data_IF_220147195876
#
_entry.id   IF_220147195876
#
_cell.length_a   1.000
_cell.length_b   1.000
_cell.length_c   1.000
_cell.angle_alpha   90.00
_cell.angle_beta   90.00
_cell.angle_gamma   90.00
#
_symmetry.space_group_name_H-M   'P 1'
#
loop_
_entity.id
_entity.type
_entity.pdbx_description
1 polymer ?
#
# COMPACT_ATOMS: atom_id res chain seq x y z
N UNK A 1 0.65 28.05 25.46
CA UNK A 1 0.72 26.26 25.37
C UNK A 1 1.30 26.30 24.21
N UNK A 2 2.09 27.21 23.60
CA UNK A 2 3.30 26.63 22.80
C UNK A 2 4.65 26.29 23.62
N UNK A 3 4.76 26.71 24.52
CA UNK A 3 5.90 26.31 25.66
C UNK A 3 5.73 25.15 26.16
N UNK A 4 4.55 24.46 26.18
CA UNK A 4 4.43 22.85 26.40
C UNK A 4 4.11 22.34 25.40
N UNK A 5 3.62 22.28 24.07
CA UNK A 5 4.28 21.58 22.49
C UNK A 5 6.04 21.71 22.75
N UNK A 6 6.41 22.55 22.45
CA UNK A 6 7.74 23.05 22.29
C UNK A 6 9.13 21.83 23.41
N UNK A 7 8.41 22.33 24.77
CA UNK A 7 9.00 20.93 25.95
C UNK A 7 8.28 19.27 25.05
N UNK A 8 7.23 19.18 25.03
CA UNK A 8 6.66 17.66 24.42
C UNK A 8 7.85 17.51 23.17
N UNK A 9 7.81 18.18 22.03
CA UNK A 9 8.64 17.91 20.96
C UNK A 9 10.08 17.54 21.17
N UNK A 10 10.62 18.71 22.37
CA UNK A 10 12.09 17.71 22.51
C UNK A 10 12.15 16.91 23.39
N UNK A 11 11.12 16.01 24.19
CA UNK A 11 11.72 15.01 24.89
C UNK A 11 10.92 14.02 23.88
N UNK A 12 9.72 13.72 22.92
CA UNK A 12 10.13 13.49 21.51
C UNK A 12 11.34 12.81 20.95
N UNK A 13 12.02 14.15 20.63
CA UNK A 13 13.52 14.06 20.04
C UNK A 13 14.27 13.27 21.00
N UNK A 14 14.49 13.60 22.10
CA UNK A 14 15.31 12.54 23.25
C UNK A 14 15.28 11.02 23.28
N UNK A 15 13.78 11.08 23.20
CA UNK A 15 13.14 9.59 22.91
C UNK A 15 13.54 8.76 22.20
N UNK A 16 13.36 9.45 21.03
CA UNK A 16 13.57 9.26 18.94
C UNK A 16 14.83 9.21 19.16
N UNK A 17 16.39 9.52 19.98
CA UNK A 17 17.59 9.46 19.89
C UNK A 17 17.97 8.08 20.87
N UNK A 18 17.38 7.96 21.80
CA UNK A 18 17.44 7.04 23.18
C UNK A 18 16.98 5.74 22.23
N UNK A 19 16.17 5.82 21.49
CA UNK A 19 15.84 4.53 20.95
C UNK A 19 16.66 3.90 19.72
N UNK A 20 16.49 4.78 18.95
CA UNK A 20 17.78 4.89 17.53
C UNK A 20 18.98 4.34 18.33
N UNK A 21 19.95 4.50 19.31
CA UNK A 21 21.02 4.25 19.87
C UNK A 21 21.03 2.74 20.24
N UNK A 22 19.88 2.41 21.07
CA UNK A 22 20.23 1.13 21.66
C UNK A 22 19.36 0.30 20.89
N UNK A 23 18.69 0.22 20.03
CA UNK A 23 17.71 -0.53 19.14
C UNK A 23 18.10 -0.61 18.08
N UNK A 24 19.07 -1.55 17.27
CA UNK A 24 19.33 -1.69 15.74
C UNK A 24 17.95 -1.66 14.95
N UNK A 25 16.81 -2.62 15.14
CA UNK A 25 15.28 -2.30 14.70
C UNK A 25 14.78 -1.11 14.64
N UNK A 26 14.95 -0.23 15.55
CA UNK A 26 14.00 1.06 15.76
C UNK A 26 15.44 1.68 14.17
N UNK A 27 16.18 1.64 14.67
CA UNK A 27 17.62 2.93 13.48
C UNK A 27 16.70 2.61 12.01
N UNK A 28 16.86 1.80 11.99
CA UNK A 28 16.24 0.51 10.38
C UNK A 28 15.01 1.66 10.41
N UNK A 29 13.45 1.56 11.37
CA UNK A 29 12.42 1.98 10.74
C UNK A 29 12.84 3.69 10.93
N UNK A 30 13.76 4.32 12.31
CA UNK A 30 13.76 5.73 11.42
C UNK A 30 14.54 6.07 10.38
N UNK A 31 15.16 5.33 9.66
CA UNK A 31 16.28 5.21 8.66
C UNK A 31 14.74 5.56 7.58
N UNK A 32 13.88 4.56 7.46
CA UNK A 32 12.81 3.78 6.97
C UNK A 32 12.07 5.34 6.63
N UNK A 33 11.47 5.99 7.66
CA UNK A 33 10.77 7.28 7.13
C UNK A 33 11.25 8.91 6.59
N UNK A 34 12.68 8.16 6.08
CA UNK A 34 13.13 9.59 5.46
C UNK A 34 13.21 8.78 3.92
N UNK A 35 12.79 8.02 3.65
CA UNK A 35 12.60 7.35 2.03
C UNK A 35 11.50 7.92 1.69
N UNK A 36 11.59 8.20 0.43
CA UNK A 36 10.66 8.99 -0.15
C UNK A 36 10.51 7.88 -1.32
N UNK A 37 9.48 8.34 -2.03
CA UNK A 37 8.58 7.71 -3.50
C UNK A 37 9.69 7.57 -4.36
N UNK A 38 10.86 8.29 -5.03
CA UNK A 38 11.59 8.72 -5.76
C UNK A 38 12.63 7.78 -5.34
N UNK A 39 13.06 7.51 -3.62
CA UNK A 39 14.19 6.42 -3.68
C UNK A 39 13.48 5.05 -3.61
N UNK A 40 12.05 4.69 -3.72
CA UNK A 40 11.78 3.52 -4.33
C UNK A 40 11.93 3.36 -5.78
N UNK A 41 11.12 4.69 -6.35
CA UNK A 41 11.33 4.19 -7.82
C UNK A 41 12.75 3.94 -8.45
N UNK A 42 13.87 4.51 -7.79
CA UNK A 42 15.39 4.34 -8.06
C UNK A 42 15.85 3.38 -7.99
N UNK A 43 15.14 2.15 -6.66
CA UNK A 43 15.59 1.00 -5.97
C UNK A 43 14.98 -0.04 -7.63
N UNK A 44 14.04 0.14 -7.92
CA UNK A 44 13.21 -0.80 -8.57
C UNK A 44 14.01 -0.82 -10.00
N UNK A 45 13.66 -1.89 -10.67
CA UNK A 45 14.33 -2.81 -11.84
C UNK A 45 13.07 -2.32 -13.38
N UNK A 46 13.35 -2.36 -14.75
CA UNK A 46 12.60 -1.96 -15.36
C UNK A 46 11.23 -2.72 -15.57
N UNK A 47 11.51 -3.78 -14.73
CA UNK A 47 10.15 -4.74 -14.58
C UNK A 47 9.37 -4.81 -13.43
N UNK A 48 10.13 -4.44 -12.58
CA UNK A 48 9.49 -4.01 -11.17
C UNK A 48 8.18 -3.28 -10.98
N UNK A 49 7.45 -3.50 -10.07
CA UNK A 49 6.35 -2.37 -9.82
C UNK A 49 6.49 -2.16 -8.15
N UNK A 50 6.43 -1.26 -7.28
CA UNK A 50 5.91 -0.97 -6.18
C UNK A 50 4.34 -0.65 -5.56
N UNK A 51 3.96 -1.35 -4.66
CA UNK A 51 2.64 -0.94 -4.97
C UNK A 51 2.17 -0.64 -3.35
N UNK A 52 1.60 0.27 -2.68
CA UNK A 52 1.12 0.67 -1.55
C UNK A 52 -0.54 0.63 -2.01
N UNK A 53 -1.36 -0.40 -0.69
CA UNK A 53 -2.50 -0.29 -1.14
C UNK A 53 -3.11 0.41 0.31
N UNK A 54 -3.94 1.39 0.16
CA UNK A 54 -4.56 2.45 0.99
C UNK A 54 -5.88 2.41 0.85
N UNK A 55 -6.52 2.29 2.04
CA UNK A 55 -7.56 2.40 2.71
C UNK A 55 -8.17 4.07 2.79
N UNK A 56 -8.91 4.75 1.75
CA UNK A 56 -9.08 6.14 1.70
C UNK A 56 -9.92 6.60 2.94
N UNK A 57 -10.01 7.11 3.88
CA UNK A 57 -11.74 7.56 4.64
C UNK A 57 -12.04 8.39 4.12
N UNK A 58 -13.71 9.13 4.15
CA UNK A 58 -14.38 9.93 3.87
C UNK A 58 -13.17 11.33 4.73
N UNK A 59 -12.88 12.10 3.33
CA UNK A 59 -12.00 13.65 4.18
C UNK A 59 -13.01 14.36 3.53
N UNK A 60 -13.41 15.20 4.89
CA UNK A 60 -14.65 16.15 4.78
C UNK A 60 -13.62 17.61 4.92
N UNK A 61 -13.62 18.37 3.86
CA UNK A 61 -13.11 19.84 3.61
C UNK A 61 -12.88 20.17 2.17
N UNK A 62 -12.50 21.42 2.12
CA UNK A 62 -12.34 21.84 0.90
C UNK A 62 -11.70 21.73 -0.04
N UNK A 63 -10.63 20.95 -0.08
CA UNK A 63 -9.44 20.96 -1.02
C UNK A 63 -9.45 19.26 -1.06
N UNK A 64 -10.59 18.03 -0.55
CA UNK A 64 -9.91 17.09 -0.68
C UNK A 64 -10.58 15.84 -2.12
N UNK A 65 -10.09 15.15 -2.11
CA UNK A 65 -10.78 14.21 -2.76
C UNK A 65 -12.49 13.94 -2.34
N UNK A 66 -13.21 14.20 -3.05
CA UNK A 66 -15.06 13.74 -2.37
C UNK A 66 -15.06 12.38 -2.76
N UNK A 67 -15.52 11.48 -2.32
CA UNK A 67 -15.96 10.14 -2.25
C UNK A 67 -17.08 10.62 -2.52
N UNK A 68 -18.44 10.15 -3.59
CA UNK A 68 -18.97 11.31 -3.84
C UNK A 68 -20.38 10.88 -3.32
N UNK A 69 -20.28 9.36 -2.59
CA UNK A 69 -21.45 8.34 -1.45
C UNK A 69 -20.75 8.10 -0.25
N UNK A 70 -19.99 9.04 -0.04
CA UNK A 70 -18.97 9.33 1.72
C UNK A 70 -18.96 7.58 2.13
N UNK A 71 -18.54 7.16 1.27
CA UNK A 71 -18.22 5.78 1.45
C UNK A 71 -16.30 5.37 1.66
N UNK A 72 -15.54 4.50 2.48
CA UNK A 72 -14.12 4.44 2.38
C UNK A 72 -13.87 3.81 1.16
N UNK A 73 -12.62 4.33 0.13
CA UNK A 73 -12.39 3.25 -0.77
C UNK A 73 -10.86 2.75 -0.74
N UNK A 74 -10.76 1.69 -1.04
CA UNK A 74 -9.80 1.27 -1.65
C UNK A 74 -8.81 2.24 -2.40
N UNK A 75 -7.28 2.00 -2.54
CA UNK A 75 -6.87 2.66 -3.80
C UNK A 75 -5.30 2.44 -3.77
N UNK A 76 -4.77 1.98 -4.57
CA UNK A 76 -3.10 1.96 -4.79
C UNK A 76 -2.47 3.07 -5.28
N UNK A 77 -1.63 3.26 -4.51
CA UNK A 77 -0.21 4.07 -5.11
C UNK A 77 0.81 2.98 -5.77
N UNK A 78 1.00 3.61 -7.26
CA UNK A 78 1.91 2.40 -8.01
C UNK A 78 2.91 3.16 -8.24
N UNK A 79 4.14 2.98 -8.11
CA UNK A 79 5.80 3.18 -8.86
C UNK A 79 6.19 2.03 -9.60
N UNK A 80 6.75 2.54 -10.67
CA UNK A 80 7.62 2.11 -11.71
C UNK A 80 8.74 2.68 -12.03
N UNK A 81 9.78 2.38 -12.28
CA UNK A 81 10.48 2.94 -12.70
C UNK A 81 10.96 3.97 -13.34
N UNK A 82 10.46 4.01 -14.87
CA UNK A 82 10.14 4.86 -15.65
C UNK A 82 8.85 6.17 -15.37
N UNK A 83 8.69 5.84 -13.74
CA UNK A 83 7.22 6.88 -13.32
C UNK A 83 8.31 8.12 -13.17
N UNK A 84 7.54 8.88 -13.69
CA UNK A 84 7.52 10.87 -13.05
C UNK A 84 7.20 11.29 -11.74
N UNK A 85 6.08 10.70 -11.29
CA UNK A 85 5.39 10.75 -10.28
C UNK A 85 4.37 9.41 -9.63
N UNK A 86 4.27 9.27 -8.50
CA UNK A 86 3.49 7.57 -8.15
C UNK A 86 2.22 8.26 -8.87
N UNK A 87 1.56 7.11 -9.16
CA UNK A 87 -0.09 6.73 -10.56
C UNK A 87 -0.73 6.27 -9.26
N UNK A 88 -1.83 6.75 -8.85
CA UNK A 88 -3.10 6.72 -8.07
C UNK A 88 -4.20 5.80 -8.71
N UNK A 89 -4.23 4.19 -8.44
CA UNK A 89 -5.73 3.69 -8.93
C UNK A 89 -6.56 3.64 -8.03
N UNK A 90 -7.58 4.14 -8.14
CA UNK A 90 -9.07 3.77 -7.40
C UNK A 90 -9.06 2.21 -7.72
N UNK A 91 -9.15 1.43 -6.20
CA UNK A 91 -10.40 0.34 -6.54
C UNK A 91 -11.34 0.15 -5.91
N UNK A 92 -12.05 -0.92 -5.01
CA UNK A 92 -12.99 -0.85 -4.54
C UNK A 92 -13.50 -0.12 -3.49
N UNK A 93 -14.68 -0.36 -3.18
CA UNK A 93 -15.62 0.45 -1.82
C UNK A 93 -15.33 -0.59 -0.64
N UNK A 94 -14.79 -0.28 0.96
CA UNK A 94 -14.28 -0.81 1.61
C UNK A 94 -15.82 -1.83 1.56
N UNK A 95 -16.70 -1.80 1.92
CA UNK A 95 -18.19 -2.50 2.00
C UNK A 95 -18.12 -3.92 1.00
N UNK A 96 -17.24 -3.61 -0.21
CA UNK A 96 -17.34 -4.57 -0.76
C UNK A 96 -16.58 -6.06 -0.92
N UNK A 97 -15.12 -5.40 0.06
CA UNK A 97 -14.91 -6.33 0.89
C UNK A 97 -14.91 -6.88 1.52
N UNK A 98 -15.91 -6.32 2.53
CA UNK A 98 -16.52 -6.93 3.52
C UNK A 98 -17.23 -7.93 3.80
N UNK A 99 -18.48 -7.61 2.34
CA UNK A 99 -19.52 -8.15 2.39
C UNK A 99 -18.97 -9.56 1.78
N UNK A 100 -17.75 -9.95 1.47
CA UNK A 100 -17.07 -11.14 0.46
C UNK A 100 -17.39 -12.08 2.32
N UNK A 101 -17.88 -13.78 1.62
CA UNK A 101 -17.51 -14.54 2.50
C UNK A 101 -16.61 -15.18 2.92
N UNK A 102 -16.68 -15.51 3.97
CA UNK A 102 -14.28 -15.85 3.92
C UNK A 102 -14.30 -16.69 3.15
N UNK A 103 -15.14 -18.24 2.94
CA UNK A 103 -14.95 -19.07 2.36
C UNK A 103 -15.23 -19.28 0.76
N UNK A 104 -15.60 -17.88 0.29
CA UNK A 104 -15.48 -17.79 -0.93
C UNK A 104 -14.58 -16.97 -1.72
N UNK A 105 -13.31 -16.07 -0.95
CA UNK A 105 -12.61 -14.98 -1.27
C UNK A 105 -11.46 -15.99 -2.06
N UNK A 106 -11.39 -17.45 -1.79
CA UNK A 106 -10.20 -18.30 -2.55
C UNK A 106 -11.14 -19.10 -3.53
N UNK A 107 -12.40 -19.27 -3.90
CA UNK A 107 -13.25 -19.85 -4.96
C UNK A 107 -13.44 -19.00 -6.09
N UNK A 108 -13.64 -17.80 -5.93
CA UNK A 108 -13.80 -16.65 -7.07
C UNK A 108 -13.05 -15.81 -7.52
N UNK A 109 -13.15 -15.27 -8.54
CA UNK A 109 -12.40 -14.02 -9.23
C UNK A 109 -12.51 -12.56 -8.88
N UNK A 110 -13.23 -13.04 -7.32
CA UNK A 110 -13.66 -11.58 -6.91
C UNK A 110 -13.03 -10.15 -6.12
N UNK A 111 -11.77 -11.23 -6.11
CA UNK A 111 -10.59 -10.26 -5.39
C UNK A 111 -9.69 -9.86 -6.21
N UNK A 112 -9.78 -10.76 -7.70
CA UNK A 112 -8.69 -10.28 -8.52
C UNK A 112 -10.02 -9.11 -9.56
N UNK A 113 -11.15 -9.12 -9.32
CA UNK A 113 -11.54 -7.82 -9.82
C UNK A 113 -11.25 -6.67 -9.21
N UNK A 114 -11.34 -7.09 -8.08
CA UNK A 114 -11.65 -5.69 -7.08
C UNK A 114 -9.69 -4.92 -6.53
N UNK A 115 -9.13 -5.68 -6.78
CA UNK A 115 -8.09 -5.41 -6.49
C UNK A 115 -6.67 -4.99 -7.54
N UNK A 116 -6.96 -6.36 -8.86
CA UNK A 116 -5.84 -6.73 -9.72
C UNK A 116 -6.00 -6.03 -10.93
N UNK A 117 -6.89 -6.49 -11.55
CA UNK A 117 -8.09 -6.54 -12.67
C UNK A 117 -7.48 -4.30 -12.74
N UNK A 118 -8.11 -3.53 -11.75
CA UNK A 118 -7.93 -2.18 -12.35
C UNK A 118 -6.78 -1.81 -12.14
N UNK A 119 -5.24 -2.86 -11.79
CA UNK A 119 -4.19 -2.60 -12.13
C UNK A 119 -3.75 -3.02 -13.78
N UNK A 120 -4.00 -3.77 -14.08
CA UNK A 120 -3.91 -4.39 -15.70
C UNK A 120 -2.90 -3.42 -16.26
N UNK A 121 -3.54 -2.56 -16.75
CA UNK A 121 -2.70 -1.88 -17.56
C UNK A 121 -1.23 -1.04 -17.30
N UNK A 122 -1.09 -0.63 -15.89
CA UNK A 122 -0.26 -0.01 -15.05
C UNK A 122 0.50 -1.27 -14.37
N UNK A 123 0.71 -2.52 -14.79
CA UNK A 123 1.28 -4.06 -14.33
C UNK A 123 1.89 -4.37 -15.77
N UNK A 124 1.34 -3.77 -17.32
CA UNK A 124 2.20 -4.30 -18.40
C UNK A 124 3.92 -4.47 -18.41
N UNK A 125 4.44 -5.17 -18.76
CA UNK A 125 5.31 -5.90 -18.80
C UNK A 125 6.64 -5.95 -17.15
N UNK A 126 5.48 -5.78 -16.29
CA UNK A 126 5.97 -6.04 -15.06
C UNK A 126 5.96 -7.85 -14.37
N UNK A 127 6.85 -8.20 -14.05
CA UNK A 127 7.10 -9.93 -13.60
C UNK A 127 7.31 -9.54 -11.70
N UNK A 128 7.65 -8.44 -11.36
CA UNK A 128 7.92 -8.66 -10.01
C UNK A 128 7.46 -7.58 -9.49
N UNK A 129 6.48 -7.51 -8.09
CA UNK A 129 5.86 -7.10 -7.40
C UNK A 129 5.74 -6.83 -6.38
N UNK A 130 6.04 -6.13 -5.49
CA UNK A 130 6.31 -5.49 -4.11
C UNK A 130 5.28 -4.39 -3.80
N UNK A 131 4.49 -5.08 -2.31
CA UNK A 131 3.57 -4.72 -2.45
C UNK A 131 3.57 -4.45 -0.94
N UNK A 132 2.65 -3.28 -0.36
CA UNK A 132 2.38 -3.06 1.35
C UNK A 132 1.08 -3.26 0.60
N UNK A 133 0.07 -3.97 2.19
CA UNK A 133 -1.39 -3.78 2.19
C UNK A 133 -1.43 -2.91 3.67
N UNK A 134 -3.03 -2.49 3.74
CA UNK A 134 -3.61 -1.87 4.52
C UNK A 134 -5.28 -1.91 5.05
N UNK A 135 -5.85 -2.16 6.56
CA UNK A 135 -6.68 -2.89 6.97
C UNK A 135 -6.89 -3.66 6.59
N UNK A 136 -7.96 -4.37 5.89
CA UNK A 136 -8.69 -5.41 5.76
C UNK A 136 -7.78 -6.28 4.62
N UNK A 137 -7.18 -5.71 3.79
CA UNK A 137 -6.17 -6.14 2.23
C UNK A 137 -5.09 -7.03 3.65
N UNK A 138 -4.79 -6.84 4.96
CA UNK A 138 -3.57 -7.59 6.04
C UNK A 138 -4.38 -8.86 5.96
N UNK A 139 -5.75 -9.43 5.98
CA UNK A 139 -6.24 -10.16 6.64
C UNK A 139 -6.35 -11.20 5.28
N UNK A 140 -6.14 -10.73 4.08
CA UNK A 140 -6.48 -11.16 2.82
C UNK A 140 -5.47 -11.56 2.37
N UNK A 141 -5.03 -12.77 1.49
CA UNK A 141 -3.79 -13.16 0.65
C UNK A 141 -4.02 -12.79 -0.27
N UNK A 142 -3.79 -11.57 -0.92
CA UNK A 142 -4.59 -10.64 -2.33
C UNK A 142 -3.63 -11.51 -3.21
N UNK A 143 -2.53 -12.34 -3.03
CA UNK A 143 -1.09 -12.72 -3.57
C UNK A 143 -2.05 -14.13 -4.19
N UNK A 144 -2.59 -14.93 -3.73
CA UNK A 144 -3.66 -15.63 -3.87
C UNK A 144 -4.62 -15.79 -4.65
N UNK A 145 -5.19 -14.53 -5.13
CA UNK A 145 -6.66 -14.43 -5.68
C UNK A 145 -6.58 -15.15 -7.27
N UNK A 146 -7.65 -16.16 -7.21
CA UNK A 146 -8.00 -16.64 -8.37
C UNK A 146 -8.22 -15.81 -9.77
N UNK A 147 -7.73 -15.90 -11.14
CA UNK A 147 -7.89 -14.93 -12.10
C UNK A 147 -9.18 -15.86 -12.70
N UNK A 148 -9.36 -14.91 -13.65
CA UNK A 148 -10.72 -15.73 -14.14
C UNK A 148 -10.66 -16.52 -15.07
N UNK A 149 -9.18 -17.01 -15.80
CA UNK A 149 -8.53 -18.05 -16.41
C UNK A 149 -8.62 -19.53 -15.82
N UNK A 150 -8.59 -18.83 -14.35
CA UNK A 150 -8.40 -20.49 -13.76
C UNK A 150 -7.15 -20.48 -12.46
N UNK A 151 -6.06 -19.45 -13.66
CA UNK A 151 -4.97 -19.43 -12.88
C UNK A 151 -5.19 -18.37 -11.26
N UNK A 152 -4.06 -18.65 -10.26
CA UNK A 152 -3.51 -17.42 -9.64
C UNK A 152 -2.66 -15.95 -9.95
N UNK A 153 -3.64 -15.42 -9.37
CA UNK A 153 -1.76 -13.65 -9.31
C UNK A 153 -0.63 -14.03 -9.37
N UNK A 154 -0.15 -15.01 -8.38
CA UNK A 154 1.20 -15.51 -7.74
C UNK A 154 1.52 -15.92 -8.83
N UNK A 155 0.81 -16.85 -9.98
CA UNK A 155 1.38 -17.27 -11.13
C UNK A 155 1.56 -16.92 -12.43
N UNK A 156 1.21 -15.90 -12.53
CA UNK A 156 1.51 -14.48 -13.52
C UNK A 156 2.25 -13.50 -13.03
N UNK A 157 2.82 -13.50 -11.55
CA UNK A 157 3.76 -12.10 -11.44
C UNK A 157 4.83 -12.97 -10.10
N UNK A 158 5.92 -12.74 -9.74
CA UNK A 158 6.58 -12.99 -8.78
C UNK A 158 5.83 -11.53 -7.16
N UNK A 159 5.20 -12.24 -6.75
CA UNK A 159 4.85 -11.34 -5.76
C UNK A 159 5.13 -11.43 -4.17
N UNK A 160 5.75 -10.44 -3.58
CA UNK A 160 6.42 -9.58 -2.43
C UNK A 160 5.69 -9.12 -1.57
N UNK A 161 5.00 -9.18 -0.33
CA UNK A 161 4.71 -8.93 0.63
C UNK A 161 5.12 -8.12 1.31
N UNK A 162 5.23 -6.86 1.54
CA UNK A 162 6.04 -6.23 2.45
C UNK A 162 5.44 -5.42 3.82
N UNK A 163 5.75 -4.97 4.83
CA UNK A 163 5.07 -4.26 5.74
C UNK A 163 4.61 -2.63 5.25
N UNK A 164 5.93 -2.32 4.16
CA UNK A 164 6.18 -0.65 3.73
C UNK A 164 6.91 -1.37 2.10
N UNK A 165 6.99 -0.62 1.62
CA UNK A 165 7.69 -0.77 0.15
C UNK A 165 9.18 0.57 0.30
N UNK A 166 8.81 1.15 1.44
CA UNK A 166 10.45 1.66 1.67
C UNK A 166 11.32 0.59 2.72
N UNK A 167 10.93 -0.18 2.62
CA UNK A 167 11.93 -1.33 3.57
C UNK A 167 13.25 -1.72 2.71
#
# INVERSE_FOLDING_TARGET
DDAVRESLNKEIEDIDKRLTRNVTTYADFSASKSINWENVRDALSDNDAAIEFYNIPIIWGRDSIQTLDGEPRYCAVLIRKDYTQPHIVPLCKESRLDNIEKEDIYESDSIYRMIWEPLEEELKGVKNIYFAADRELHKIGIEYAPMPNGDNIGEKYNIYRLSSTRL
#
